data_IF_711220616171
#
_entry.id   IF_711220616171
#
_cell.length_a   1.000
_cell.length_b   1.000
_cell.length_c   1.000
_cell.angle_alpha   90.00
_cell.angle_beta   90.00
_cell.angle_gamma   90.00
#
_symmetry.space_group_name_H-M   'P 1'
#
loop_
_entity.id
_entity.type
_entity.pdbx_description
1 polymer ?
#
# COMPACT_ATOMS: atom_id res chain seq x y z
N UNK A 1 -19.24 -0.80 19.07
CA UNK A 1 -18.59 0.28 18.13
C UNK A 1 -18.01 0.46 16.91
N UNK A 2 -18.85 1.75 16.56
CA UNK A 2 -18.32 1.87 15.22
C UNK A 2 -16.98 1.78 14.73
N UNK A 3 -16.29 0.93 13.80
CA UNK A 3 -14.49 1.17 13.52
C UNK A 3 -14.25 2.18 12.85
N UNK A 4 -13.26 2.76 13.38
CA UNK A 4 -12.47 4.13 12.53
C UNK A 4 -11.64 3.35 11.90
N UNK A 5 -11.18 4.92 10.37
CA UNK A 5 -9.76 4.40 10.07
C UNK A 5 -8.98 5.71 9.99
N UNK A 6 -7.53 5.22 10.56
CA UNK A 6 -6.71 5.99 10.54
C UNK A 6 -5.43 6.05 9.86
N UNK A 7 -5.82 7.06 9.01
CA UNK A 7 -4.67 7.08 7.72
C UNK A 7 -3.38 8.13 8.24
N UNK A 8 -2.10 7.55 7.93
CA UNK A 8 -1.01 7.80 8.32
C UNK A 8 -0.83 9.21 7.21
N UNK A 9 -0.09 10.17 7.78
CA UNK A 9 -0.76 11.47 6.74
C UNK A 9 1.10 12.64 7.26
N UNK A 10 2.22 11.70 7.55
CA UNK A 10 3.15 12.71 8.48
C UNK A 10 4.33 12.69 6.98
N UNK A 11 5.34 13.09 7.25
CA UNK A 11 6.69 13.23 6.26
C UNK A 11 6.91 11.68 5.22
N UNK A 12 7.24 11.59 4.31
CA UNK A 12 7.10 10.38 3.59
C UNK A 12 6.50 10.09 3.00
N UNK A 13 5.05 10.94 3.21
CA UNK A 13 3.58 10.30 2.64
C UNK A 13 3.24 10.79 1.14
N UNK A 14 2.78 9.97 0.43
CA UNK A 14 1.92 10.64 -0.65
C UNK A 14 0.39 11.16 -0.55
N UNK A 15 0.38 12.83 -0.99
CA UNK A 15 -0.57 13.52 -0.83
C UNK A 15 -1.88 12.83 -1.60
N UNK A 16 -1.80 12.23 -3.25
CA UNK A 16 -2.79 12.02 -3.90
C UNK A 16 -2.95 10.45 -2.88
N UNK A 17 -2.26 9.88 -2.82
CA UNK A 17 -2.77 8.40 -1.98
C UNK A 17 -3.71 8.96 -0.70
N UNK A 18 -3.07 9.74 0.03
CA UNK A 18 -4.02 10.31 1.41
C UNK A 18 -5.39 10.62 0.71
N UNK A 19 -5.68 11.74 0.11
CA UNK A 19 -6.80 12.16 -0.37
C UNK A 19 -7.45 11.21 -0.91
N UNK A 20 -7.27 10.24 -1.74
CA UNK A 20 -7.80 8.96 -2.29
C UNK A 20 -8.31 7.77 -1.26
N UNK A 21 -7.61 7.40 -0.21
CA UNK A 21 -7.91 6.56 1.06
C UNK A 21 -8.96 7.47 1.64
N UNK A 22 -8.83 8.57 1.83
CA UNK A 22 -10.23 9.06 2.79
C UNK A 22 -11.85 9.22 1.87
N UNK A 23 -11.38 9.32 0.34
CA UNK A 23 -12.34 9.47 -0.73
C UNK A 23 -13.32 8.01 -0.77
N UNK A 24 -12.13 6.87 -0.70
CA UNK A 24 -12.63 5.32 -0.58
C UNK A 24 -13.18 4.89 1.09
N UNK A 25 -12.87 5.56 1.91
CA UNK A 25 -13.09 5.70 3.16
C UNK A 25 -14.99 6.52 2.80
N UNK A 26 -15.08 7.58 2.91
CA UNK A 26 -16.27 8.48 2.43
C UNK A 26 -17.51 7.31 1.70
N UNK A 27 -17.08 6.99 0.35
CA UNK A 27 -18.05 6.22 -0.56
C UNK A 27 -18.16 4.82 -0.31
N UNK A 28 -16.68 4.17 0.24
CA UNK A 28 -16.82 2.64 0.08
C UNK A 28 -16.93 1.91 1.26
N UNK A 29 -16.19 2.97 2.02
CA UNK A 29 -16.05 1.94 3.42
C UNK A 29 -17.19 2.52 4.28
N UNK A 30 -17.35 3.54 4.03
CA UNK A 30 -18.71 4.16 4.93
C UNK A 30 -18.38 3.83 6.55
N UNK A 31 -17.20 4.50 6.81
CA UNK A 31 -16.06 4.61 8.14
C UNK A 31 -15.60 6.05 8.13
N UNK A 32 -16.35 6.40 9.21
CA UNK A 32 -15.62 8.06 9.83
C UNK A 32 -13.97 7.53 9.35
N UNK A 33 -13.33 8.15 9.33
CA UNK A 33 -11.46 8.04 9.18
C UNK A 33 -11.08 9.79 9.51
N UNK A 34 -9.80 9.59 10.34
CA UNK A 34 -9.09 10.60 10.63
C UNK A 34 -7.67 10.55 10.00
N UNK A 35 -7.40 11.46 9.81
CA UNK A 35 -5.39 11.85 9.54
C UNK A 35 -4.74 11.73 11.01
N UNK A 36 -3.75 11.10 11.20
CA UNK A 36 -2.98 10.95 12.59
C UNK A 36 -1.18 11.05 11.58
N UNK A 37 -0.40 11.10 12.94
CA UNK A 37 1.13 11.28 12.52
C UNK A 37 1.96 10.61 13.53
N UNK A 38 3.08 10.77 13.66
CA UNK A 38 3.45 9.63 14.18
C UNK A 38 3.78 10.15 16.10
N UNK A 39 3.23 11.50 15.78
CA UNK A 39 2.86 11.45 17.35
C UNK A 39 1.87 11.63 17.96
N UNK A 40 0.78 11.21 17.35
CA UNK A 40 -0.61 11.06 17.84
C UNK A 40 -0.83 9.16 17.68
N UNK A 41 0.35 8.36 17.29
CA UNK A 41 0.47 7.26 17.69
C UNK A 41 1.54 6.64 18.50
N UNK A 42 2.48 7.57 18.95
CA UNK A 42 3.50 7.31 19.77
C UNK A 42 2.63 7.75 21.26
N UNK A 43 1.65 8.44 21.51
CA UNK A 43 0.63 8.63 22.15
C UNK A 43 -0.53 7.96 22.45
N UNK A 44 -0.80 6.86 22.12
CA UNK A 44 -1.58 5.71 21.98
C UNK A 44 -3.09 5.70 20.96
N UNK A 45 -3.06 6.48 20.05
CA UNK A 45 -3.90 6.46 19.61
C UNK A 45 -4.62 5.83 18.79
N UNK A 46 -3.26 4.97 18.20
CA UNK A 46 -4.10 3.53 18.02
C UNK A 46 -4.53 2.47 18.96
N UNK A 47 -5.49 2.35 19.21
CA UNK A 47 -6.31 1.20 19.91
C UNK A 47 -7.59 0.40 19.36
N UNK A 48 -7.59 -0.66 19.81
CA UNK A 48 -9.74 -1.29 19.52
C UNK A 48 -8.95 -1.80 18.45
N UNK A 49 -10.37 -2.15 17.74
CA UNK A 49 -10.64 -3.10 16.36
C UNK A 49 -10.67 -2.42 15.57
N UNK A 50 -10.11 -1.06 15.44
CA UNK A 50 -9.79 0.35 14.54
C UNK A 50 -9.13 -0.50 12.83
N UNK A 51 -8.92 -0.03 11.85
CA UNK A 51 -8.04 0.32 10.64
C UNK A 51 -7.22 1.35 10.85
N UNK A 52 -5.85 1.26 10.36
CA UNK A 52 -4.33 1.71 10.14
C UNK A 52 -4.13 1.53 8.62
N UNK A 53 -4.19 2.57 8.30
CA UNK A 53 -3.37 2.43 6.65
C UNK A 53 -2.40 3.63 6.84
N UNK A 54 -1.22 2.80 6.16
CA UNK A 54 -0.08 3.26 6.03
C UNK A 54 0.06 3.53 4.16
N UNK A 55 0.04 4.86 3.89
CA UNK A 55 0.11 5.19 2.48
C UNK A 55 1.14 4.80 1.77
N UNK A 56 0.89 5.20 0.44
CA UNK A 56 2.36 5.14 -0.48
C UNK A 56 3.13 6.59 -0.56
N UNK A 57 4.40 6.28 -0.96
CA UNK A 57 5.48 7.35 -0.38
C UNK A 57 6.60 6.83 -0.34
N UNK A 58 7.67 7.45 0.76
CA UNK A 58 8.94 6.87 1.11
C UNK A 58 9.12 6.52 2.75
N UNK A 59 9.38 5.22 2.31
CA UNK A 59 9.40 4.24 3.96
C UNK A 59 10.68 4.70 4.78
N UNK A 60 11.87 5.90 4.35
CA UNK A 60 12.99 6.02 5.57
C UNK A 60 11.80 7.30 6.61
N UNK A 61 11.29 7.87 5.95
CA UNK A 61 10.91 8.56 6.93
C UNK A 61 9.87 8.18 7.78
N UNK A 62 9.25 7.18 7.56
CA UNK A 62 8.61 6.29 8.13
C UNK A 62 9.21 5.98 9.27
N UNK A 63 10.92 5.17 9.23
CA UNK A 63 11.55 4.30 10.35
C UNK A 63 12.05 5.57 11.21
N UNK A 64 12.41 6.70 10.36
CA UNK A 64 12.90 7.72 11.29
C UNK A 64 12.02 8.39 12.61
N UNK A 65 10.64 8.10 12.25
CA UNK A 65 10.19 8.64 13.12
C UNK A 65 9.12 7.77 13.84
N UNK A 66 9.11 6.43 13.39
CA UNK A 66 8.31 5.25 14.34
C UNK A 66 8.91 4.24 15.05
N UNK A 67 10.42 4.30 14.56
CA UNK A 67 11.28 2.99 15.01
C UNK A 67 11.69 3.40 16.42
N UNK A 68 11.15 2.36 16.94
CA UNK A 68 11.31 2.33 18.91
C UNK A 68 9.74 1.88 19.05
N UNK A 69 9.46 3.15 19.77
CA UNK A 69 7.92 3.24 20.26
C UNK A 69 7.10 3.13 19.52
N UNK A 70 6.98 4.06 18.30
CA UNK A 70 5.72 3.80 17.30
C UNK A 70 5.86 2.60 16.38
N UNK A 71 6.53 1.39 16.34
CA UNK A 71 6.23 0.49 15.87
C UNK A 71 6.13 -0.68 17.22
N UNK A 72 6.30 -0.56 18.47
CA UNK A 72 5.72 -1.26 19.32
C UNK A 72 4.33 -0.70 19.45
N UNK A 73 3.63 0.27 19.36
CA UNK A 73 2.67 0.63 19.34
C UNK A 73 1.55 0.45 17.79
N UNK A 74 2.19 0.16 16.96
CA UNK A 74 1.80 0.13 15.62
C UNK A 74 1.58 -2.53 16.15
N UNK A 75 2.48 -2.59 16.21
CA UNK A 75 2.79 -3.80 16.57
C UNK A 75 1.90 -4.39 17.42
N UNK A 76 1.57 -3.60 18.58
CA UNK A 76 0.45 -3.98 19.54
C UNK A 76 -0.61 -3.85 19.06
N UNK A 77 -1.13 -2.81 18.39
CA UNK A 77 -2.36 -2.50 18.03
C UNK A 77 -2.78 -3.78 17.53
N UNK A 78 -2.10 -3.92 16.26
CA UNK A 78 -2.42 -5.02 15.48
C UNK A 78 -2.63 -6.40 16.12
N UNK A 79 -1.76 -6.81 17.07
CA UNK A 79 -1.65 -8.00 17.92
C UNK A 79 -2.86 -8.17 18.85
N UNK A 80 -3.59 -6.79 18.85
CA UNK A 80 -4.68 -6.57 20.15
C UNK A 80 -6.19 -6.69 18.77
N UNK A 81 -5.92 -6.65 17.91
CA UNK A 81 -7.15 -7.11 17.06
C UNK A 81 -7.32 -5.64 15.90
N UNK A 82 -6.44 -5.13 15.78
CA UNK A 82 -6.43 -3.95 14.93
C UNK A 82 -6.36 -4.60 13.52
N UNK A 83 -6.35 -3.33 12.09
CA UNK A 83 -6.20 -3.85 10.77
C UNK A 83 -5.12 -2.90 10.44
N UNK A 84 -3.89 -3.64 9.62
CA UNK A 84 -3.25 -2.54 8.80
C UNK A 84 -3.25 -3.03 7.37
N UNK A 85 -3.21 -1.75 6.51
CA UNK A 85 -3.40 -1.66 5.51
C UNK A 85 -1.59 -1.23 5.19
N UNK A 86 -1.29 -1.48 4.07
CA UNK A 86 0.29 -1.40 3.78
C UNK A 86 0.30 -0.97 2.22
N UNK A 87 0.65 0.17 1.90
CA UNK A 87 0.06 0.18 0.19
C UNK A 87 1.86 0.83 -0.24
N UNK A 88 2.73 0.03 -1.29
CA UNK A 88 3.87 0.46 -1.72
C UNK A 88 4.63 0.98 -0.61
N UNK A 89 5.23 1.88 -0.34
CA UNK A 89 5.97 2.38 0.68
C UNK A 89 5.06 1.69 2.41
N UNK A 90 4.04 1.76 2.43
CA UNK A 90 3.30 1.61 3.57
C UNK A 90 3.31 -0.05 3.33
N UNK A 91 3.67 -1.03 2.16
CA UNK A 91 3.92 -2.56 2.46
C UNK A 91 5.37 -2.61 2.72
N UNK A 92 6.08 -1.63 1.73
CA UNK A 92 7.98 -2.45 2.33
C UNK A 92 8.19 -2.23 3.79
N UNK A 93 7.39 -1.09 4.01
CA UNK A 93 7.32 -0.41 5.79
C UNK A 93 7.39 -1.52 6.70
N UNK A 94 6.04 -2.74 6.06
CA UNK A 94 5.32 -3.60 6.99
C UNK A 94 6.48 -4.91 6.61
N UNK A 95 7.42 -5.02 5.72
CA UNK A 95 8.13 -6.60 5.78
C UNK A 95 9.46 -6.13 6.96
N UNK A 96 9.79 -7.88 6.90
CA UNK A 96 10.58 -7.64 7.90
C UNK A 96 12.32 -6.77 7.01
N UNK A 97 11.96 -6.95 5.62
CA UNK A 97 13.04 -6.87 4.85
C UNK A 97 12.90 -5.72 3.94
N UNK A 98 13.34 -5.03 3.08
CA UNK A 98 13.38 -4.18 2.13
C UNK A 98 14.53 -4.28 0.91
N UNK A 99 14.28 -4.41 -0.56
CA UNK A 99 15.16 -4.46 -1.41
C UNK A 99 14.85 -3.51 -2.46
N UNK A 100 14.63 -1.97 -2.08
CA UNK A 100 14.30 -1.42 -3.20
C UNK A 100 15.29 -0.49 -4.52
N UNK A 101 14.98 -0.44 -5.85
CA UNK A 101 15.42 -0.10 -6.63
C UNK A 101 15.12 0.90 -7.14
N UNK A 102 15.40 2.29 -7.25
CA UNK A 102 15.16 3.18 -7.98
C UNK A 102 15.89 3.67 -9.34
N UNK A 103 15.87 4.68 -10.58
CA UNK A 103 16.90 5.10 -11.27
C UNK A 103 18.04 5.33 -10.92
N UNK A 104 18.11 6.38 -9.87
CA UNK A 104 19.42 7.31 -8.82
C UNK A 104 19.57 6.51 -7.85
N UNK A 105 18.88 5.87 -7.00
CA UNK A 105 18.94 5.55 -6.22
C UNK A 105 18.43 4.25 -5.32
N UNK A 106 18.72 3.20 -4.26
CA UNK A 106 18.44 2.75 -3.90
C UNK A 106 18.25 2.15 -2.51
N UNK A 107 17.05 1.62 -1.93
CA UNK A 107 16.90 1.48 -0.26
C UNK A 107 17.01 0.12 0.12
N UNK A 108 17.99 -0.33 0.64
CA UNK A 108 17.65 -1.79 1.14
C UNK A 108 18.15 -1.92 2.68
N UNK A 109 17.45 -2.72 3.53
CA UNK A 109 18.08 -3.33 5.18
C UNK A 109 16.33 -3.70 5.48
N UNK A 110 16.83 -4.17 6.55
CA UNK A 110 15.66 -4.17 7.38
C UNK A 110 14.73 -3.46 8.39
N UNK A 111 13.45 -3.50 8.34
CA UNK A 111 12.47 -2.63 8.61
C UNK A 111 11.90 -3.45 10.20
N UNK A 112 12.02 -2.27 11.40
CA UNK A 112 11.44 -2.96 12.63
C UNK A 112 10.10 -3.17 12.76
N UNK A 113 8.96 -2.67 12.25
CA UNK A 113 7.82 -3.60 12.17
C UNK A 113 7.21 -4.50 11.51
N UNK A 114 8.48 -5.19 10.51
CA UNK A 114 8.23 -6.76 10.62
C UNK A 114 7.41 -7.86 11.13
N UNK A 115 5.77 -7.26 10.09
CA UNK A 115 4.89 -7.53 9.98
C UNK A 115 4.60 -9.32 9.54
N UNK A 116 5.46 -8.95 8.10
CA UNK A 116 5.70 -9.92 6.83
C UNK A 116 6.78 -10.45 7.07
N UNK A 117 7.48 -11.74 7.45
CA UNK A 117 8.59 -12.45 7.45
C UNK A 117 9.29 -12.95 6.00
N UNK A 118 9.97 -11.91 6.00
CA UNK A 118 9.84 -11.72 4.72
C UNK A 118 10.43 -10.61 3.86
N UNK A 119 11.08 -10.50 2.85
CA UNK A 119 11.36 -9.61 1.69
C UNK A 119 10.81 -8.91 0.90
N UNK A 120 10.50 -7.48 1.16
CA UNK A 120 10.01 -6.64 -0.01
C UNK A 120 11.04 -6.55 -1.14
N UNK A 121 10.72 -6.64 -2.35
CA UNK A 121 11.63 -6.50 -3.62
C UNK A 121 11.16 -5.78 -4.49
N UNK A 122 11.49 -4.40 -4.93
CA UNK A 122 11.43 -3.81 -5.97
C UNK A 122 12.25 -3.01 -6.57
N UNK A 123 12.03 -1.51 -6.65
CA UNK A 123 10.73 -1.91 -8.47
C UNK A 123 11.23 -2.61 -9.25
N UNK A 124 10.31 -2.62 -10.51
CA UNK A 124 10.22 -4.34 -10.86
C UNK A 124 9.78 -3.55 -12.56
N UNK A 125 11.13 -3.56 -12.62
CA UNK A 125 11.32 -2.79 -13.72
C UNK A 125 10.43 -3.65 -15.59
N UNK A 126 10.15 -4.49 -15.56
CA UNK A 126 9.79 -5.64 -16.39
C UNK A 126 8.35 -5.57 -16.45
N UNK A 127 7.49 -4.96 -15.68
CA UNK A 127 6.28 -4.23 -15.31
C UNK A 127 6.34 -2.21 -15.95
N UNK A 128 7.47 -1.80 -16.40
CA UNK A 128 7.52 -0.70 -16.71
C UNK A 128 8.56 -0.38 -18.31
N UNK A 129 8.57 -1.55 -18.94
CA UNK A 129 9.46 -1.73 -19.90
C UNK A 129 10.66 -1.40 -19.92
N UNK A 130 11.33 -1.65 -18.53
CA UNK A 130 13.01 -2.04 -18.64
C UNK A 130 12.61 -0.53 -17.29
N UNK A 131 11.92 0.30 -17.40
CA UNK A 131 12.65 1.47 -16.35
C UNK A 131 12.23 1.66 -15.19
N UNK A 132 13.54 1.46 -13.84
CA UNK A 132 13.19 1.68 -12.47
C UNK A 132 12.66 2.80 -12.21
N UNK A 133 11.62 2.54 -10.41
CA UNK A 133 11.22 3.93 -10.27
C UNK A 133 11.92 4.96 -10.58
N UNK A 134 11.12 6.06 -10.67
CA UNK A 134 11.45 7.44 -10.88
C UNK A 134 9.95 8.17 -10.56
N UNK A 135 10.46 9.46 -9.45
CA UNK A 135 9.43 10.33 -9.09
C UNK A 135 9.23 11.61 -9.68
N UNK A 136 10.08 11.36 -11.02
CA UNK A 136 9.40 12.46 -12.02
C UNK A 136 9.04 11.74 -12.97
N UNK A 137 8.29 12.52 -14.26
CA UNK A 137 7.98 11.44 -15.77
C UNK A 137 7.26 10.24 -15.50
N UNK A 138 6.33 9.83 -16.62
CA UNK A 138 5.46 8.88 -16.65
C UNK A 138 6.19 7.05 -17.20
N UNK A 139 7.58 7.21 -17.37
CA UNK A 139 8.20 6.21 -17.56
C UNK A 139 8.19 4.72 -16.67
N UNK A 140 8.13 4.93 -15.40
CA UNK A 140 8.25 3.98 -14.37
C UNK A 140 6.46 3.72 -13.82
N UNK A 141 5.43 4.20 -14.90
CA UNK A 141 4.37 4.12 -14.32
C UNK A 141 3.60 3.38 -15.15
N UNK A 142 2.91 1.92 -14.74
CA UNK A 142 2.28 1.33 -15.83
C UNK A 142 0.82 1.13 -15.07
N UNK A 143 -0.19 0.47 -15.89
CA UNK A 143 -1.69 -0.36 -15.49
C UNK A 143 -1.35 -1.87 -15.70
N UNK A 144 -1.25 -2.44 -15.13
CA UNK A 144 -1.08 -3.89 -15.01
C UNK A 144 -2.02 -5.08 -14.76
N UNK A 145 -2.13 -6.11 -15.23
CA UNK A 145 -3.28 -7.60 -14.90
C UNK A 145 -2.75 -7.98 -13.44
N UNK A 146 -3.21 -8.43 -12.74
CA UNK A 146 -3.10 -9.11 -11.69
C UNK A 146 -3.83 -10.37 -11.91
N UNK A 147 -3.34 -11.46 -11.52
CA UNK A 147 -4.14 -12.97 -10.81
C UNK A 147 -5.04 -13.32 -9.85
N UNK A 148 -6.09 -13.77 -9.82
CA UNK A 148 -6.29 -13.88 -8.51
C UNK A 148 -7.32 -14.76 -8.48
N UNK A 149 -6.72 -15.89 -7.57
CA UNK A 149 -7.32 -17.36 -7.81
C UNK A 149 -7.30 -17.56 -9.18
N UNK A 150 -5.73 -17.70 -9.32
CA UNK A 150 -5.04 -17.97 -10.39
C UNK A 150 -5.89 -17.71 -12.07
N UNK A 151 -6.52 -16.70 -12.03
CA UNK A 151 -7.06 -16.44 -13.44
C UNK A 151 -6.70 -14.77 -13.14
N UNK A 152 -6.20 -14.46 -14.41
CA UNK A 152 -6.31 -12.98 -14.98
C UNK A 152 -7.49 -12.15 -14.70
N UNK A 153 -7.28 -10.91 -14.09
CA UNK A 153 -7.84 -10.29 -13.90
C UNK A 153 -8.38 -9.75 -15.71
N UNK A 154 -9.34 -8.77 -15.41
CA UNK A 154 -9.69 -7.51 -16.90
C UNK A 154 -9.91 -6.80 -16.45
N UNK A 155 -9.82 -6.52 -14.79
CA UNK A 155 -9.18 -4.92 -14.34
C UNK A 155 -7.78 -5.07 -13.98
N UNK A 156 -7.55 -3.46 -14.84
CA UNK A 156 -5.95 -3.24 -14.59
C UNK A 156 -5.54 -2.19 -13.30
N UNK A 157 -4.09 -2.95 -12.51
CA UNK A 157 -4.19 -2.10 -11.14
C UNK A 157 -2.83 -0.76 -11.60
N UNK A 158 -3.00 0.27 -11.11
CA UNK A 158 -1.55 1.17 -11.05
C UNK A 158 -0.34 0.90 -10.36
N UNK A 159 0.03 0.60 -10.90
CA UNK A 159 1.76 0.37 -10.48
C UNK A 159 2.90 1.37 -10.45
N UNK A 160 3.26 1.86 -9.66
CA UNK A 160 4.71 2.63 -9.46
C UNK A 160 5.24 2.35 -8.38
N UNK A 161 6.54 1.73 -8.40
CA UNK A 161 7.45 1.17 -7.21
C UNK A 161 7.13 0.11 -6.61
N UNK A 162 5.93 -0.69 -6.57
CA UNK A 162 5.43 -1.90 -5.76
C UNK A 162 6.49 -2.80 -5.54
N UNK A 163 6.28 -3.73 -4.68
CA UNK A 163 7.41 -5.20 -4.70
C UNK A 163 6.65 -6.11 -4.87
N UNK A 164 7.44 -7.27 -5.32
CA UNK A 164 7.41 -8.85 -5.01
C UNK A 164 7.34 -8.97 -3.43
N UNK A 165 6.60 -9.33 -2.80
CA UNK A 165 6.50 -10.17 -1.54
C UNK A 165 7.69 -11.80 -1.78
N UNK A 166 8.55 -11.77 -1.32
CA UNK A 166 9.33 -13.22 -0.84
C UNK A 166 9.32 -13.25 0.77
N UNK A 167 8.65 -14.34 0.83
CA UNK A 167 8.74 -14.93 2.14
C UNK A 167 10.45 -15.77 2.58
N UNK A 168 10.78 -15.78 4.04
CA UNK A 168 11.94 -16.47 4.51
C UNK A 168 11.78 -17.97 4.12
N UNK A 169 10.72 -18.50 4.63
CA UNK A 169 10.35 -19.71 4.25
C UNK A 169 8.68 -19.66 3.73
N UNK A 170 8.89 -21.44 3.31
CA UNK A 170 7.76 -21.55 2.79
C UNK A 170 6.53 -21.86 4.04
N UNK A 171 6.54 -20.80 4.78
CA UNK A 171 5.16 -21.08 6.14
C UNK A 171 4.21 -21.83 5.42
N UNK A 172 3.46 -22.67 5.48
CA UNK A 172 1.84 -22.54 5.67
C UNK A 172 1.17 -22.07 7.24
N UNK A 173 0.67 -20.85 7.16
CA UNK A 173 -0.49 -20.18 7.24
C UNK A 173 -0.13 -18.86 7.88
N UNK A 174 1.19 -18.77 8.03
CA UNK A 174 1.30 -17.23 8.46
C UNK A 174 0.69 -16.22 7.49
N UNK A 175 0.72 -15.99 6.07
CA UNK A 175 0.18 -14.97 5.36
C UNK A 175 -0.24 -15.91 4.06
N UNK A 176 -1.51 -15.57 3.29
CA UNK A 176 -2.08 -16.02 2.53
C UNK A 176 -2.22 -15.07 0.92
N UNK A 177 -1.96 -15.45 0.01
CA UNK A 177 -1.47 -14.68 -1.46
C UNK A 177 -3.17 -14.52 -2.05
N UNK A 178 -3.46 -13.10 -2.22
CA UNK A 178 -4.56 -12.44 -2.24
C UNK A 178 -4.63 -12.40 -4.36
N UNK A 179 -3.18 -11.65 -4.29
CA UNK A 179 -3.44 -11.20 -5.88
C UNK A 179 -1.47 -12.04 -6.30
N UNK A 180 -1.69 -12.22 -7.28
CA UNK A 180 -0.15 -12.34 -7.94
C UNK A 180 0.36 -11.90 -9.11
N UNK A 181 1.39 -11.70 -9.38
CA UNK A 181 1.78 -10.96 -10.73
C UNK A 181 1.18 -11.75 -12.07
N UNK A 182 1.47 -11.27 -13.01
CA UNK A 182 1.81 -12.61 -14.67
C UNK A 182 2.69 -13.69 -14.53
N UNK A 183 3.93 -13.58 -13.85
CA UNK A 183 4.98 -14.56 -13.41
C UNK A 183 4.38 -15.60 -12.18
N UNK A 184 3.62 -14.88 -11.54
CA UNK A 184 2.75 -16.01 -10.82
C UNK A 184 3.58 -15.49 -9.22
N UNK A 185 4.37 -14.34 -9.13
CA UNK A 185 4.70 -13.83 -7.70
C UNK A 185 4.05 -13.24 -6.66
N UNK A 186 4.01 -13.09 -6.05
CA UNK A 186 2.86 -12.25 -5.05
C UNK A 186 3.01 -10.75 -4.93
N UNK A 187 1.85 -10.27 -4.97
CA UNK A 187 1.69 -8.50 -5.48
C UNK A 187 0.89 -8.23 -4.61
N UNK A 188 -0.17 -8.71 -4.26
CA UNK A 188 -1.12 -8.78 -2.81
C UNK A 188 -0.82 -9.51 -1.62
N UNK A 189 -0.88 -9.17 -0.44
CA UNK A 189 -1.01 -10.37 0.75
C UNK A 189 -1.64 -10.01 1.83
N UNK A 190 -2.40 -11.29 2.56
CA UNK A 190 -2.71 -10.74 3.61
C UNK A 190 -2.43 -11.72 4.85
N UNK A 191 -1.97 -11.27 6.11
CA UNK A 191 -1.60 -12.04 7.29
C UNK A 191 -2.20 -11.78 8.29
N UNK A 192 -1.74 -12.36 9.41
CA UNK A 192 -2.00 -12.29 10.83
C UNK A 192 -1.21 -11.88 12.04
N UNK A 193 -1.07 -11.05 13.35
CA UNK A 193 -0.36 -11.33 13.73
C UNK A 193 -1.55 -10.52 15.21
N UNK A 194 -1.23 -11.69 16.29
CA UNK A 194 -2.15 -12.20 17.24
C UNK A 194 -3.60 -11.96 16.97
N UNK A 195 -4.89 -11.17 17.06
CA UNK A 195 -5.79 -11.06 17.03
C UNK A 195 -5.99 -10.10 15.58
N UNK A 196 -4.95 -9.45 15.43
CA UNK A 196 -5.45 -8.35 14.04
C UNK A 196 -4.73 -9.23 12.87
N UNK A 197 -5.53 -8.27 11.77
CA UNK A 197 -4.70 -8.09 10.01
C UNK A 197 -4.35 -7.59 9.72
N UNK A 198 -2.73 -8.06 9.14
CA UNK A 198 -2.63 -6.88 7.92
C UNK A 198 -2.60 -7.47 6.16
N UNK A 199 -3.05 -6.15 5.58
CA UNK A 199 -2.59 -6.34 4.33
C UNK A 199 -1.91 -5.54 3.84
N UNK A 200 -0.81 -6.25 2.39
CA UNK A 200 -0.13 -5.48 2.31
C UNK A 200 -0.20 -5.45 0.66
N UNK A 201 -0.13 -4.22 0.18
CA UNK A 201 -0.26 -4.01 -1.64
C UNK A 201 0.68 -3.73 -2.09
N UNK A 202 1.25 -4.03 -3.27
CA UNK A 202 2.58 -3.40 -4.01
C UNK A 202 1.31 -2.62 -5.18
N UNK A 203 0.51 -2.69 -6.20
CA UNK A 203 -0.24 -1.75 -6.60
C UNK A 203 -1.43 -0.71 -5.45
N UNK A 204 -1.70 0.10 -6.32
CA UNK A 204 -1.85 1.43 -5.74
C UNK A 204 -3.77 1.10 -5.85
N UNK A 205 -4.48 0.34 -5.47
CA UNK A 205 -5.74 0.32 -5.39
C UNK A 205 -6.42 1.40 -4.93
N UNK A 206 -5.94 1.93 -4.09
CA UNK A 206 -6.92 3.02 -3.18
C UNK A 206 -7.02 4.58 -4.21
N UNK A 207 -6.69 4.90 -5.25
CA UNK A 207 -6.65 5.99 -6.37
C UNK A 207 -8.09 6.27 -6.34
N UNK A 208 -8.26 7.55 -6.27
CA UNK A 208 -9.70 8.12 -6.59
C UNK A 208 -9.56 9.01 -8.01
N UNK A 209 -10.38 9.30 -8.98
CA UNK A 209 -10.30 9.36 -9.90
C UNK A 209 -9.64 10.89 -10.05
N UNK A 210 -10.70 12.20 -9.34
CA UNK A 210 -10.98 13.15 -8.93
C UNK A 210 -9.66 13.38 -8.20
N UNK A 211 -9.23 12.89 -7.37
CA UNK A 211 -8.12 13.33 -6.59
C UNK A 211 -6.91 13.02 -6.98
N UNK A 212 -6.26 12.19 -8.20
CA UNK A 212 -5.46 11.66 -9.32
C UNK A 212 -5.33 13.03 -10.36
N UNK A 213 -6.62 12.95 -10.30
CA UNK A 213 -6.58 14.50 -12.04
C UNK A 213 -5.73 15.39 -10.46
N UNK A 214 -6.31 15.96 -9.84
CA UNK A 214 -6.43 17.28 -9.06
C UNK A 214 -4.44 17.06 -8.81
N UNK A 215 -4.08 15.95 -8.20
CA UNK A 215 -2.42 16.19 -7.27
C UNK A 215 -1.73 15.76 -8.40
N UNK A 216 -2.11 14.58 -9.52
CA UNK A 216 -0.91 14.14 -10.50
C UNK A 216 -1.37 14.78 -12.29
N UNK A 217 -2.27 14.28 -12.71
CA UNK A 217 -2.16 14.62 -14.00
C UNK A 217 -2.42 16.48 -14.34
N UNK A 218 -3.25 17.15 -13.41
CA UNK A 218 -3.29 18.81 -13.69
C UNK A 218 -1.93 19.71 -13.36
N UNK A 219 -1.21 18.87 -12.63
CA UNK A 219 0.14 19.19 -12.55
C UNK A 219 1.43 18.54 -13.24
N UNK A 220 1.25 17.68 -13.78
CA UNK A 220 2.40 16.72 -14.92
C UNK A 220 2.53 17.82 -16.00
N UNK A 221 3.75 17.60 -16.06
CA UNK A 221 4.62 18.37 -17.16
C UNK A 221 3.37 17.86 -18.79
N UNK A 222 3.67 18.85 -19.72
CA UNK A 222 2.77 19.03 -21.07
C UNK A 222 3.57 17.50 -21.36
N UNK A 223 4.25 16.82 -21.70
CA UNK A 223 4.86 15.79 -22.40
C UNK A 223 4.09 14.35 -21.31
N UNK A 224 3.81 14.57 -20.40
CA UNK A 224 3.49 13.62 -19.64
C UNK A 224 2.03 14.02 -19.81
N UNK A 225 1.63 14.84 -20.15
CA UNK A 225 -0.32 14.62 -19.86
C UNK A 225 -1.24 13.49 -20.78
N UNK A 226 -0.61 13.29 -21.89
CA UNK A 226 -1.51 12.31 -22.27
C UNK A 226 -1.27 11.00 -21.71
N UNK A 227 0.17 10.32 -21.20
CA UNK A 227 -0.11 9.40 -20.66
C UNK A 227 -0.89 9.43 -19.05
N UNK A 228 -0.32 10.77 -18.75
CA UNK A 228 -1.20 10.62 -17.29
C UNK A 228 -2.96 10.46 -17.21
N UNK A 229 -3.50 11.26 -18.48
CA UNK A 229 -4.96 11.05 -19.22
C UNK A 229 -5.24 9.61 -18.82
N UNK A 230 -4.22 8.93 -19.71
CA UNK A 230 -4.47 7.61 -19.98
C UNK A 230 -5.01 6.64 -18.78
N UNK A 231 -3.49 6.64 -17.58
CA UNK A 231 -3.52 6.04 -16.19
C UNK A 231 -4.97 6.98 -15.61
N UNK A 232 -5.55 8.01 -15.59
CA UNK A 232 -6.51 8.69 -14.76
C UNK A 232 -7.96 7.83 -15.38
N UNK A 233 -7.75 7.89 -16.89
CA UNK A 233 -8.89 7.08 -17.37
C UNK A 233 -9.39 5.61 -16.94
N UNK A 234 -8.59 4.93 -15.84
CA UNK A 234 -8.47 3.77 -15.30
C UNK A 234 -9.05 3.84 -14.33
N UNK A 235 -9.06 4.99 -13.64
CA UNK A 235 -9.73 5.42 -12.22
C UNK A 235 -11.20 5.00 -12.10
N UNK A 236 -11.95 4.31 -12.42
CA UNK A 236 -13.57 3.98 -12.54
C UNK A 236 -14.38 3.83 -11.50
N UNK A 237 -15.41 4.45 -10.85
CA UNK A 237 -15.96 4.21 -9.91
C UNK A 237 -15.85 2.67 -9.12
N UNK A 238 -15.04 1.78 -9.82
CA UNK A 238 -14.95 0.26 -9.22
C UNK A 238 -13.41 -0.45 -9.82
N UNK A 239 -12.85 0.88 -9.62
CA UNK A 239 -11.44 0.69 -9.39
C UNK A 239 -11.00 0.16 -7.90
N UNK A 240 -10.11 -0.65 -8.27
CA UNK A 240 -9.39 -1.66 -6.64
C UNK A 240 -10.32 -2.69 -6.23
N UNK A 241 -11.87 -2.92 -6.99
CA UNK A 241 -12.89 -3.42 -6.15
C UNK A 241 -12.64 -4.71 -5.27
N UNK A 242 -11.25 -5.24 -6.78
CA UNK A 242 -11.03 -6.86 -5.91
C UNK A 242 -10.05 -7.10 -4.80
N UNK A 243 -9.79 -5.83 -4.82
CA UNK A 243 -8.98 -5.87 -3.08
C UNK A 243 -9.90 -4.73 -1.99
N UNK A 244 -10.26 -3.90 -1.99
CA UNK A 244 -11.26 -3.47 -1.25
C UNK A 244 -12.47 -4.21 -0.86
N UNK A 245 -12.78 -5.44 -2.01
CA UNK A 245 -13.77 -6.69 -1.29
C UNK A 245 -13.19 -7.52 -0.12
N UNK A 246 -11.42 -7.96 -0.72
CA UNK A 246 -11.22 -8.48 0.58
C UNK A 246 -10.69 -7.30 1.85
N UNK A 247 -10.83 -6.36 1.27
CA UNK A 247 -10.49 -5.67 2.98
C UNK A 247 -12.00 -5.62 3.80
N UNK A 248 -13.17 -5.82 3.59
CA UNK A 248 -14.77 -5.12 4.02
C UNK A 248 -14.67 -6.66 4.16
N UNK A 249 -14.57 -7.65 3.67
CA UNK A 249 -14.09 -9.33 3.86
C UNK A 249 -13.30 -9.31 5.45
N UNK A 250 -12.00 -8.80 5.78
CA UNK A 250 -11.68 -8.76 6.37
C UNK A 250 -12.20 -7.82 8.01
N UNK A 251 -12.73 -6.96 7.43
CA UNK A 251 -13.08 -5.72 8.45
C UNK A 251 -14.69 -6.56 9.01
N UNK A 252 -15.14 -7.25 8.50
CA UNK A 252 -16.56 -7.69 8.95
C UNK A 252 -16.17 -9.22 9.86
N UNK A 253 -15.13 -9.42 10.09
CA UNK A 253 -14.48 -10.62 10.93
C UNK A 253 -14.49 -9.91 12.54
#
# INVERSE_FOLDING_TARGET
MTKNVFIYSDEGTDKTGIASIEENCRKRLKLPYRQIKSEDIIEDVLQGKNIFVMPGGADLPYCKKLNGIGNEKIRKFIEDGGFYIGICAGAYYACKRINFKGKDYDVSGDRELGLFEGTAEGSLPFLTDGNYFSDSGTESKAMISLKFKEKLSEEYFYYHGGPVFIPDSITNGKYSVIAKYEDNTPAVIKGKIGKGNYLLSAVHFEFEKEQYRKFVLEKSEIKDKDKEEEICSHFTENYGNRIWDEIVKIIKQ
#
